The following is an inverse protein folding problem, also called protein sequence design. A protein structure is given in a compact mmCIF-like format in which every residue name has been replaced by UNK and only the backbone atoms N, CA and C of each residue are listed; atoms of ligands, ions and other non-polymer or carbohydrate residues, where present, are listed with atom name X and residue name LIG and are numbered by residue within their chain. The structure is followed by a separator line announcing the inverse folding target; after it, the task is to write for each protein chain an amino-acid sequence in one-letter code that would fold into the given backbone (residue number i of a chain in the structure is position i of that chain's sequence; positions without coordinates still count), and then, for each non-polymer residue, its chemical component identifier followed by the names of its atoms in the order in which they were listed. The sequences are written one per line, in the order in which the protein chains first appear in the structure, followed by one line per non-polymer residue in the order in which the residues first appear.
data_IF_441281490300
#
_entry.id   IF_441281490300
#
_cell.length_a   1.000
_cell.length_b   1.000
_cell.length_c   1.000
_cell.angle_alpha   90.00
_cell.angle_beta   90.00
_cell.angle_gamma   90.00
#
_symmetry.space_group_name_H-M   'P 1'
#
loop_
_entity.id
_entity.type
_entity.pdbx_description
1 polymer ?
#
# COMPACT_ATOMS: atom_id res chain seq x y z
N UNK A 1 -9.59 -48.10 14.71
CA UNK A 1 -8.44 -47.11 13.61
C UNK A 1 -9.64 -46.36 12.92
N UNK A 2 -10.80 -46.19 13.21
CA UNK A 2 -11.78 -44.92 12.33
C UNK A 2 -11.60 -44.01 13.34
N UNK A 3 -11.29 -44.00 14.28
CA UNK A 3 -11.56 -42.92 15.32
C UNK A 3 -10.19 -41.99 15.43
N UNK A 4 -9.22 -42.42 15.09
CA UNK A 4 -7.93 -42.20 14.91
C UNK A 4 -8.04 -41.29 13.56
N UNK A 5 -8.23 -41.99 12.41
CA UNK A 5 -8.69 -41.16 11.28
C UNK A 5 -9.39 -40.08 11.16
N UNK A 6 -10.68 -40.04 11.47
CA UNK A 6 -11.30 -39.06 11.71
C UNK A 6 -10.50 -37.95 12.67
N UNK A 7 -9.85 -38.15 13.56
CA UNK A 7 -9.08 -36.85 14.41
C UNK A 7 -8.37 -36.70 13.55
N UNK A 8 -7.18 -37.13 12.99
CA UNK A 8 -6.43 -37.01 11.62
C UNK A 8 -7.17 -36.00 10.85
N UNK A 9 -8.25 -36.14 10.10
CA UNK A 9 -8.65 -35.70 9.41
C UNK A 9 -9.49 -34.60 9.75
N UNK A 10 -9.63 -34.36 11.19
CA UNK A 10 -10.58 -33.14 11.46
C UNK A 10 -9.20 -32.02 11.60
N UNK A 11 -7.64 -32.39 12.42
CA UNK A 11 -6.69 -31.97 12.47
C UNK A 11 -5.94 -30.35 11.42
N UNK A 12 -6.51 -31.37 10.10
CA UNK A 12 -5.91 -31.38 8.65
C UNK A 12 -7.01 -29.73 8.12
N UNK A 13 -8.48 -30.39 8.80
CA UNK A 13 -9.37 -29.51 7.91
C UNK A 13 -9.40 -27.23 9.40
N UNK A 14 -8.22 -27.89 10.31
CA UNK A 14 -8.16 -26.77 11.25
C UNK A 14 -6.80 -26.33 10.90
N UNK A 15 -6.24 -26.54 9.83
CA UNK A 15 -5.08 -25.79 9.37
C UNK A 15 -5.55 -24.45 8.57
N UNK A 16 -5.01 -23.23 9.01
CA UNK A 16 -5.41 -22.02 8.26
C UNK A 16 -4.97 -22.24 7.07
N UNK A 17 -5.65 -22.51 6.15
CA UNK A 17 -5.25 -22.20 4.69
C UNK A 17 -4.58 -20.33 4.45
N UNK A 18 -3.72 -19.87 4.42
CA UNK A 18 -3.10 -18.78 4.19
C UNK A 18 -3.37 -18.84 2.68
N UNK A 19 -4.40 -18.10 2.65
CA UNK A 19 -4.86 -17.38 1.56
C UNK A 19 -4.07 -16.66 0.54
N UNK A 20 -2.46 -17.15 0.63
CA UNK A 20 -1.60 -16.39 -0.15
C UNK A 20 -2.09 -15.84 -1.75
N UNK A 21 -1.67 -14.10 -1.80
CA UNK A 21 -2.07 -13.75 -2.93
C UNK A 21 -1.42 -14.36 -4.21
N UNK A 22 -2.37 -13.94 -5.62
CA UNK A 22 -1.73 -14.67 -6.73
C UNK A 22 0.29 -13.71 -6.22
N UNK A 23 1.17 -15.25 -6.71
CA UNK A 23 2.69 -14.98 -6.79
C UNK A 23 2.79 -14.71 -8.56
N UNK A 24 3.95 -14.16 -8.78
CA UNK A 24 4.48 -13.71 -9.77
C UNK A 24 5.82 -14.43 -9.68
N UNK A 25 6.77 -14.35 -11.21
CA UNK A 25 8.00 -15.01 -11.28
C UNK A 25 9.01 -13.12 -11.24
N UNK A 26 10.03 -13.63 -11.09
CA UNK A 26 11.18 -12.60 -11.44
C UNK A 26 11.09 -12.05 -12.60
N UNK A 27 10.74 -12.71 -14.03
CA UNK A 27 11.05 -12.59 -15.29
C UNK A 27 9.37 -11.33 -15.15
N UNK A 28 8.48 -11.90 -15.16
CA UNK A 28 6.88 -10.91 -15.08
C UNK A 28 7.34 -9.88 -14.00
N UNK A 29 7.58 -9.42 -12.92
CA UNK A 29 8.00 -8.70 -12.09
C UNK A 29 8.79 -7.70 -12.98
N UNK A 30 10.27 -8.12 -13.26
CA UNK A 30 10.85 -7.10 -14.26
C UNK A 30 10.22 -6.53 -15.13
N UNK A 31 10.12 -7.46 -16.18
CA UNK A 31 9.10 -6.55 -17.20
C UNK A 31 8.00 -5.60 -17.04
N UNK A 32 7.14 -5.99 -15.86
CA UNK A 32 6.09 -4.95 -15.22
C UNK A 32 6.84 -3.82 -14.63
N UNK A 33 8.08 -3.88 -14.07
CA UNK A 33 9.02 -2.75 -13.38
C UNK A 33 9.59 -1.82 -14.47
N UNK A 34 10.01 -2.49 -16.19
CA UNK A 34 9.97 -1.60 -16.87
C UNK A 34 9.10 -0.88 -17.21
N UNK A 35 8.26 -1.58 -17.79
CA UNK A 35 6.67 -0.24 -17.74
C UNK A 35 6.72 0.82 -17.10
N UNK A 36 6.55 0.06 -15.41
CA UNK A 36 6.57 1.14 -14.98
C UNK A 36 7.47 2.49 -14.64
N UNK A 37 8.86 1.82 -14.70
CA UNK A 37 9.76 2.82 -15.16
C UNK A 37 9.23 3.90 -16.39
N UNK A 38 9.69 3.50 -17.72
CA UNK A 38 8.72 4.06 -18.86
C UNK A 38 7.95 5.04 -18.80
N UNK A 39 6.56 4.80 -17.89
CA UNK A 39 6.38 5.35 -17.76
C UNK A 39 6.16 6.70 -17.16
N UNK A 40 6.92 6.45 -16.24
CA UNK A 40 7.23 7.45 -15.21
C UNK A 40 8.23 8.30 -15.93
N UNK A 41 9.22 8.38 -16.68
CA UNK A 41 9.86 8.95 -17.56
C UNK A 41 9.52 9.11 -18.92
N UNK A 42 8.42 8.92 -19.09
CA UNK A 42 8.19 9.29 -20.79
C UNK A 42 6.81 10.16 -20.16
N UNK A 43 5.85 9.80 -19.85
CA UNK A 43 4.46 10.58 -19.39
C UNK A 43 4.32 11.27 -18.21
N UNK A 44 5.32 11.26 -17.66
CA UNK A 44 4.88 12.23 -15.94
C UNK A 44 5.69 13.73 -16.38
N UNK A 45 5.19 15.04 -16.39
CA UNK A 45 5.90 16.06 -16.86
C UNK A 45 6.81 16.76 -15.94
N UNK A 46 7.01 16.14 -14.88
CA UNK A 46 7.55 16.97 -13.41
C UNK A 46 8.82 15.84 -12.70
N UNK A 47 8.89 14.73 -13.44
CA UNK A 47 9.33 13.46 -12.87
C UNK A 47 10.64 14.56 -12.12
N UNK A 48 11.54 15.03 -13.23
CA UNK A 48 12.96 15.65 -12.61
C UNK A 48 12.67 16.81 -11.87
N UNK A 49 11.65 17.13 -11.52
CA UNK A 49 11.49 18.63 -10.68
C UNK A 49 12.20 19.18 -9.37
N UNK A 50 12.14 17.93 -8.39
CA UNK A 50 12.87 17.44 -7.05
C UNK A 50 13.53 16.63 -6.92
N UNK A 51 14.16 15.84 -7.99
CA UNK A 51 15.25 14.77 -7.66
C UNK A 51 15.75 14.70 -9.21
N UNK A 52 17.13 15.12 -9.92
CA UNK A 52 17.85 14.88 -10.86
C UNK A 52 17.71 13.17 -11.48
N UNK A 53 17.78 13.38 -13.10
CA UNK A 53 17.98 11.90 -13.86
C UNK A 53 19.00 10.88 -13.39
N UNK A 54 20.23 11.17 -12.59
CA UNK A 54 21.08 10.65 -12.14
C UNK A 54 20.31 9.80 -10.81
N UNK A 55 20.03 10.55 -10.30
CA UNK A 55 19.17 10.07 -9.12
C UNK A 55 18.48 9.20 -9.09
N UNK A 56 17.23 9.68 -9.71
CA UNK A 56 16.09 8.64 -10.40
C UNK A 56 17.23 7.40 -11.24
N UNK A 57 17.82 7.30 -12.07
CA UNK A 57 18.72 6.08 -12.47
C UNK A 57 18.78 4.98 -11.85
N UNK A 58 19.31 5.66 -10.57
CA UNK A 58 20.17 4.76 -10.14
C UNK A 58 18.97 4.41 -8.63
N UNK A 59 18.39 4.78 -8.35
CA UNK A 59 16.83 4.69 -7.46
C UNK A 59 16.30 3.55 -8.46
N UNK A 60 15.99 3.76 -9.50
CA UNK A 60 15.10 2.39 -10.54
C UNK A 60 16.46 0.95 -10.74
N UNK A 61 17.20 1.43 -10.65
CA UNK A 61 18.56 0.60 -10.58
C UNK A 61 18.49 -0.28 -9.42
N UNK A 62 18.44 0.09 -7.84
CA UNK A 62 18.45 -0.14 -6.65
C UNK A 62 17.40 -1.17 -6.42
N UNK A 63 16.18 -0.53 -6.73
CA UNK A 63 14.88 -1.29 -6.68
C UNK A 63 14.67 -2.40 -7.50
N UNK A 64 15.17 -2.38 -8.32
CA UNK A 64 14.97 -3.21 -9.56
C UNK A 64 16.07 -4.65 -8.72
N UNK A 65 17.01 -4.52 -7.85
CA UNK A 65 17.88 -5.52 -7.49
C UNK A 65 16.83 -5.91 -6.49
N UNK A 66 16.12 -5.93 -6.06
CA UNK A 66 15.57 -6.34 -5.14
C UNK A 66 14.30 -7.32 -5.03
N UNK A 67 14.19 -6.85 -6.71
CA UNK A 67 12.81 -8.02 -7.67
C UNK A 67 13.12 -9.24 -7.37
N UNK A 68 12.77 -10.19 -6.46
CA UNK A 68 12.62 -11.54 -6.05
C UNK A 68 11.93 -12.57 -7.09
N UNK A 69 12.21 -13.55 -6.89
CA UNK A 69 11.44 -14.64 -7.77
C UNK A 69 9.66 -15.01 -6.47
N UNK A 70 8.76 -15.15 -7.04
CA UNK A 70 7.90 -15.43 -5.82
C UNK A 70 7.23 -14.48 -5.37
N UNK A 71 7.56 -13.01 -5.49
CA UNK A 71 6.72 -11.94 -4.73
C UNK A 71 5.16 -11.91 -5.21
N UNK A 72 4.55 -11.04 -4.13
CA UNK A 72 2.95 -11.01 -4.06
C UNK A 72 3.02 -9.99 -5.08
N UNK A 73 2.09 -9.12 -5.29
CA UNK A 73 1.46 -8.01 -5.76
C UNK A 73 2.30 -7.11 -4.70
N UNK A 74 1.02 -7.34 -3.68
CA UNK A 74 1.35 -6.53 -2.65
C UNK A 74 3.08 -6.24 -1.91
N UNK A 75 3.90 -7.10 -2.00
CA UNK A 75 5.28 -6.95 -1.62
C UNK A 75 5.94 -6.28 -3.21
N UNK A 76 5.30 -6.52 -4.63
CA UNK A 76 5.88 -5.45 -5.58
C UNK A 76 5.83 -4.29 -5.42
N UNK A 77 4.20 -3.97 -5.04
CA UNK A 77 3.90 -2.69 -4.77
C UNK A 77 4.40 -1.96 -3.91
N UNK A 78 4.69 -2.70 -2.81
CA UNK A 78 5.66 -2.15 -1.32
C UNK A 78 6.90 -1.36 -2.19
N UNK A 79 7.37 -2.22 -2.72
CA UNK A 79 9.01 -2.36 -3.20
C UNK A 79 8.92 -0.91 -4.16
N UNK A 80 7.79 -0.80 -5.16
CA UNK A 80 8.30 0.02 -6.36
C UNK A 80 7.50 1.32 -5.74
N UNK A 81 6.21 1.69 -5.03
CA UNK A 81 5.19 2.93 -4.53
C UNK A 81 6.64 3.38 -3.65
N UNK A 82 7.48 3.83 -2.81
CA UNK A 82 8.47 4.51 -2.66
C UNK A 82 8.79 5.59 -3.71
N UNK A 83 9.69 4.98 -5.27
CA UNK A 83 9.66 5.84 -6.09
C UNK A 83 8.75 7.15 -6.55
N UNK A 84 7.31 6.62 -6.36
CA UNK A 84 6.14 7.45 -6.82
C UNK A 84 6.68 8.31 -5.98
N UNK A 85 6.38 8.39 -4.56
CA UNK A 85 6.45 9.57 -3.59
C UNK A 85 7.71 10.42 -3.54
N UNK A 86 8.71 9.94 -4.42
CA UNK A 86 9.81 10.73 -4.61
C UNK A 86 10.22 11.47 -5.77
N UNK A 87 8.98 12.08 -6.49
CA UNK A 87 8.10 12.52 -7.62
C UNK A 87 7.72 13.71 -6.78
N UNK A 88 7.11 13.42 -5.35
CA UNK A 88 6.60 14.37 -5.15
C UNK A 88 5.42 15.08 -5.68
N UNK A 89 4.48 14.41 -6.10
CA UNK A 89 3.40 15.17 -7.19
C UNK A 89 2.21 14.32 -6.32
N UNK A 90 1.17 15.13 -6.02
CA UNK A 90 -0.09 14.71 -5.60
C UNK A 90 -1.34 13.94 -6.38
N UNK A 91 -0.46 14.32 -7.62
CA UNK A 91 -1.53 13.84 -8.85
C UNK A 91 -0.72 12.47 -9.23
N UNK A 92 0.16 12.12 -9.28
CA UNK A 92 0.31 10.71 -9.63
C UNK A 92 0.15 9.54 -8.64
N UNK A 93 -0.88 9.16 -9.68
CA UNK A 93 -2.00 7.64 -8.84
C UNK A 93 -1.02 6.28 -9.27
N UNK A 94 -0.65 5.58 -7.90
CA UNK A 94 -0.19 4.25 -8.18
C UNK A 94 -0.55 3.27 -7.64
N UNK A 95 -1.65 2.84 -8.13
CA UNK A 95 -2.71 1.82 -7.84
C UNK A 95 -2.37 0.07 -8.38
N UNK A 96 -2.16 -0.64 -7.54
CA UNK A 96 -2.18 -2.09 -8.81
C UNK A 96 -3.37 -2.30 -8.75
N UNK A 97 -3.69 -3.63 -9.27
CA UNK A 97 -5.30 -3.90 -10.20
C UNK A 97 -5.83 -4.67 -8.92
N UNK A 98 -6.46 -4.14 -8.91
CA UNK A 98 -7.97 -5.07 -7.65
C UNK A 98 -9.08 -5.08 -8.40
N UNK A 99 -9.79 -6.41 -8.76
CA UNK A 99 -10.47 -6.97 -9.28
C UNK A 99 -11.98 -6.20 -8.96
N UNK A 100 -12.13 -5.28 -8.23
CA UNK A 100 -13.14 -4.27 -7.97
C UNK A 100 -12.65 -3.19 -8.78
N UNK A 101 -13.83 -3.22 -9.69
CA UNK A 101 -13.89 -1.80 -10.44
C UNK A 101 -13.89 -0.51 -9.61
N UNK A 102 -14.57 -0.27 -8.87
CA UNK A 102 -14.66 0.82 -8.27
C UNK A 102 -13.71 1.60 -7.30
N UNK A 103 -12.84 0.84 -7.06
CA UNK A 103 -11.53 0.91 -6.58
C UNK A 103 -10.37 2.28 -6.84
N UNK A 104 -10.55 2.35 -8.29
CA UNK A 104 -10.28 3.54 -8.43
C UNK A 104 -10.71 4.95 -8.11
N UNK A 105 -12.32 4.96 -7.45
CA UNK A 105 -12.45 6.39 -6.61
C UNK A 105 -11.95 6.31 -5.06
N UNK A 106 -11.18 5.27 -4.55
CA UNK A 106 -10.57 5.49 -3.07
C UNK A 106 -9.20 5.68 -3.23
N UNK A 107 -8.97 6.65 -2.24
CA UNK A 107 -7.33 6.84 -1.97
C UNK A 107 -6.68 5.75 -1.41
N UNK A 108 -7.29 4.48 -0.80
CA UNK A 108 -6.85 3.82 0.03
C UNK A 108 -6.54 2.29 -0.96
N UNK A 109 -5.38 1.55 -0.57
CA UNK A 109 -4.63 0.72 -1.81
C UNK A 109 -5.60 -0.83 -1.19
N UNK A 110 -6.14 -0.81 0.12
CA UNK A 110 -6.90 -2.03 0.52
C UNK A 110 -8.14 -1.50 0.97
N UNK A 111 -8.83 -2.84 1.32
CA UNK A 111 -10.57 -2.84 1.59
C UNK A 111 -11.16 -2.17 2.96
N UNK A 112 -11.55 -0.82 2.26
CA UNK A 112 -11.85 0.22 3.27
C UNK A 112 -12.79 -0.37 4.84
N UNK A 113 -13.12 -1.49 4.85
CA UNK A 113 -13.63 -1.90 6.24
C UNK A 113 -12.43 -2.46 7.04
N UNK A 114 -11.63 -2.07 6.52
CA UNK A 114 -9.91 -2.73 7.33
C UNK A 114 -9.59 -0.82 8.23
N UNK A 115 -10.60 -0.04 7.39
CA UNK A 115 -9.24 1.15 8.17
C UNK A 115 -10.02 1.13 9.58
N UNK A 116 -8.22 1.95 9.78
CA UNK A 116 -8.88 2.47 11.41
C UNK A 116 -9.71 3.98 11.68
N UNK A 117 -10.93 3.06 12.34
CA UNK A 117 -12.34 3.75 12.47
C UNK A 117 -12.60 5.05 12.57
N UNK A 118 -11.51 5.49 12.28
CA UNK A 118 -11.46 7.29 13.09
C UNK A 118 -11.05 8.12 11.28
N UNK A 119 -11.79 9.18 11.25
CA UNK A 119 -11.55 10.31 10.11
C UNK A 119 -10.25 11.08 11.17
N UNK A 120 -9.34 11.83 10.66
CA UNK A 120 -8.75 12.53 11.68
C UNK A 120 -8.32 14.39 10.42
N UNK A 121 -8.32 15.08 11.27
CA UNK A 121 -7.88 16.20 10.12
C UNK A 121 -7.05 16.88 10.91
N UNK A 122 -5.95 17.00 10.45
CA UNK A 122 -4.28 17.47 10.67
C UNK A 122 -4.01 19.14 10.19
N UNK A 123 -3.81 19.70 11.28
CA UNK A 123 -3.71 21.15 11.57
C UNK A 123 -1.97 20.93 11.27
N UNK A 124 -1.29 22.11 11.64
CA UNK A 124 0.37 22.52 11.30
C UNK A 124 0.93 21.41 12.47
N UNK A 125 0.19 21.37 13.92
CA UNK A 125 1.41 21.33 14.70
C UNK A 125 -0.37 20.26 15.98
N UNK A 126 -1.24 19.91 14.95
CA UNK A 126 -2.68 19.30 16.07
C UNK A 126 -3.35 18.17 14.86
N UNK A 127 -3.78 16.99 15.41
CA UNK A 127 -4.44 16.19 14.70
C UNK A 127 -5.70 16.02 15.78
N UNK A 128 -7.26 16.65 14.91
CA UNK A 128 -7.85 16.26 15.60
C UNK A 128 -8.82 15.12 15.32
N UNK A 129 -9.78 14.15 16.13
CA UNK A 129 -10.78 13.18 15.73
C UNK A 129 -12.12 14.50 14.83
N UNK A 130 -12.20 14.11 13.80
CA UNK A 130 -13.51 14.92 13.54
C UNK A 130 -14.72 14.29 13.20
N UNK A 131 -14.50 12.73 13.28
CA UNK A 131 -15.44 11.77 13.05
C UNK A 131 -15.30 9.65 12.69
N UNK A 132 -15.82 9.26 12.42
CA UNK A 132 -15.60 8.16 12.10
C UNK A 132 -16.08 7.07 10.96
N UNK A 133 -15.80 6.31 10.49
CA UNK A 133 -16.16 5.61 9.36
C UNK A 133 -17.48 4.17 9.57
N UNK A 134 -17.04 3.84 10.78
CA UNK A 134 -18.21 3.40 11.76
C UNK A 134 -19.56 3.95 12.48
N UNK A 135 -20.77 3.11 11.96
CA UNK A 135 -21.61 3.69 12.38
C UNK A 135 -22.07 3.67 14.47
N UNK A 136 -21.33 2.29 14.56
CA UNK A 136 -21.52 1.94 16.19
C UNK A 136 -20.11 2.89 16.77
N UNK A 137 -19.11 3.14 16.53
CA UNK A 137 -18.01 3.90 17.50
C UNK A 137 -18.71 5.71 17.11
N UNK A 138 -19.63 6.14 16.15
CA UNK A 138 -20.16 7.66 16.26
C UNK A 138 -21.10 7.78 17.16
N UNK A 139 -22.03 6.79 17.84
CA UNK A 139 -21.89 6.78 18.99
C UNK A 139 -21.45 7.24 20.03
N UNK A 140 -20.23 7.11 20.52
CA UNK A 140 -19.76 6.92 21.61
C UNK A 140 -18.79 7.54 21.48
N UNK A 141 -18.11 8.51 20.51
CA UNK A 141 -17.41 9.59 19.96
C UNK A 141 -17.94 10.60 19.98
N UNK A 142 -18.75 11.11 21.12
CA UNK A 142 -19.00 12.66 21.94
C UNK A 142 -18.02 13.45 22.06
N UNK A 143 -16.67 13.27 21.80
CA UNK A 143 -15.51 13.45 22.13
C UNK A 143 -14.43 14.42 21.35
N UNK A 144 -14.18 15.73 21.19
CA UNK A 144 -13.09 15.82 20.02
C UNK A 144 -11.56 15.81 21.17
N UNK A 145 -11.45 14.59 20.61
CA UNK A 145 -9.86 14.94 21.34
C UNK A 145 -9.13 15.56 20.22
N UNK A 146 -8.20 16.21 21.27
CA UNK A 146 -6.81 16.26 20.51
C UNK A 146 -5.69 16.31 20.99
N UNK A 147 -4.54 15.80 19.82
CA UNK A 147 -3.38 15.07 20.16
C UNK A 147 -2.19 15.95 19.32
N UNK A 148 -1.11 16.75 20.49
CA UNK A 148 -0.58 17.58 19.90
C UNK A 148 0.36 16.95 18.96
N UNK A 149 0.94 16.91 17.47
CA UNK A 149 1.97 16.70 17.14
C UNK A 149 3.12 16.91 17.66
N UNK A 150 3.88 15.86 17.62
CA UNK A 150 5.73 16.63 17.77
C UNK A 150 6.16 16.55 16.19
N UNK A 151 7.22 17.55 16.23
CA UNK A 151 7.88 17.61 15.61
C UNK A 151 8.04 16.49 14.33
N UNK A 152 7.87 16.42 12.92
CA UNK A 152 8.41 15.20 11.81
C UNK A 152 9.44 15.71 11.06
N UNK A 153 9.94 15.23 11.81
CA UNK A 153 11.71 14.90 10.97
C UNK A 153 11.55 14.77 9.68
N UNK A 154 10.66 14.78 9.12
CA UNK A 154 10.39 14.77 7.52
C UNK A 154 9.95 16.03 6.27
N UNK A 155 9.37 17.46 7.84
CA UNK A 155 9.03 18.01 7.62
C UNK A 155 9.84 18.91 6.69
N UNK A 156 10.27 18.97 5.53
CA UNK A 156 11.14 20.51 4.90
C UNK A 156 10.62 21.16 4.74
#
# INVERSE_FOLDING_TARGET
MKKIVNLFLMIILLLPTQVEGQKFSSQQLRNDFEIFRKSLEEIHPGLYRFSDKQWFDSAFNNTAAFIQDSMSLKEFYRLSAPLVAQVKCGHTKYFPASGDANIHQFHYFFDTTRLFPIKLFFTENKVQVVGTYDKQTERKLQVSAYFQLTESPYRK
#
